data_IF_056080784956
#
_entry.id   IF_056080784956
#
_cell.length_a   1.000
_cell.length_b   1.000
_cell.length_c   1.000
_cell.angle_alpha   90.00
_cell.angle_beta   90.00
_cell.angle_gamma   90.00
#
_symmetry.space_group_name_H-M   'P 1'
#
loop_
_entity.id
_entity.type
_entity.pdbx_description
1 polymer ?
#
# COMPACT_ATOMS: atom_id res chain seq x y z
N UNK A 1 -23.48 26.46 -19.06
CA UNK A 1 -22.31 26.00 -19.93
C UNK A 1 -20.84 26.37 -19.76
N UNK A 2 -20.71 27.89 -19.46
CA UNK A 2 -19.82 28.17 -18.41
C UNK A 2 -19.30 27.66 -16.88
N UNK A 3 -20.27 27.81 -16.35
CA UNK A 3 -20.51 27.65 -14.99
C UNK A 3 -19.83 25.63 -14.82
N UNK A 4 -20.38 24.83 -15.99
CA UNK A 4 -20.28 23.63 -15.93
C UNK A 4 -18.58 23.28 -16.09
N UNK A 5 -18.09 24.44 -16.94
CA UNK A 5 -16.43 23.95 -17.16
C UNK A 5 -15.59 24.61 -16.39
N UNK A 6 -16.26 25.80 -14.98
CA UNK A 6 -15.81 26.14 -14.08
C UNK A 6 -15.70 24.92 -13.00
N UNK A 7 -16.99 24.23 -12.68
CA UNK A 7 -17.22 22.91 -11.84
C UNK A 7 -16.31 21.96 -11.88
N UNK A 8 -15.97 21.65 -13.61
CA UNK A 8 -15.21 20.70 -14.00
C UNK A 8 -13.69 20.97 -13.92
N UNK A 9 -13.19 22.44 -13.95
CA UNK A 9 -11.45 22.52 -13.49
C UNK A 9 -11.18 22.50 -12.19
N UNK A 10 -12.63 22.88 -11.35
CA UNK A 10 -12.52 22.76 -9.74
C UNK A 10 -12.33 21.19 -9.76
N UNK A 11 -12.74 20.27 -10.26
CA UNK A 11 -12.36 18.77 -10.28
C UNK A 11 -13.63 17.90 -10.03
N UNK A 12 -14.60 18.91 -10.06
CA UNK A 12 -16.27 18.63 -10.00
C UNK A 12 -17.00 17.30 -10.94
N UNK A 13 -17.26 16.78 -10.81
CA UNK A 13 -17.89 15.44 -11.58
C UNK A 13 -19.71 16.39 -12.13
N UNK A 14 -19.87 16.54 -13.24
CA UNK A 14 -21.29 17.90 -13.46
C UNK A 14 -22.15 16.39 -14.17
N UNK A 15 -23.48 17.10 -13.56
CA UNK A 15 -24.37 16.23 -14.12
C UNK A 15 -25.15 17.06 -14.32
N UNK A 16 -26.43 16.85 -15.87
CA UNK A 16 -27.49 17.50 -16.10
C UNK A 16 -28.78 17.44 -16.12
N UNK A 17 -29.13 18.13 -15.41
CA UNK A 17 -30.41 17.94 -14.61
C UNK A 17 -31.83 18.73 -16.12
N UNK A 18 -32.41 17.76 -17.10
CA UNK A 18 -33.04 18.36 -18.13
C UNK A 18 -34.54 18.15 -17.69
N UNK A 19 -35.42 18.54 -18.45
CA UNK A 19 -36.79 18.27 -18.78
C UNK A 19 -36.72 17.89 -20.44
N UNK A 20 -37.23 16.74 -20.00
CA UNK A 20 -37.45 15.77 -21.74
C UNK A 20 -38.85 15.51 -22.06
N UNK A 21 -40.07 16.10 -21.17
CA UNK A 21 -41.31 15.92 -20.84
C UNK A 21 -41.78 16.37 -22.73
N UNK A 22 -41.56 17.81 -23.30
CA UNK A 22 -41.92 18.15 -24.76
C UNK A 22 -40.92 18.39 -25.22
N UNK A 23 -39.95 19.78 -25.42
CA UNK A 23 -38.39 20.24 -25.74
C UNK A 23 -37.79 20.05 -24.28
N UNK A 24 -36.82 19.28 -25.06
CA UNK A 24 -35.28 19.25 -24.21
C UNK A 24 -34.86 20.39 -23.03
N UNK A 25 -35.20 20.76 -22.33
CA UNK A 25 -34.88 22.30 -21.65
C UNK A 25 -34.18 21.50 -20.32
N UNK A 26 -33.03 22.29 -20.42
CA UNK A 26 -32.02 22.25 -18.94
C UNK A 26 -32.39 22.72 -17.78
N UNK A 27 -33.10 22.54 -16.86
CA UNK A 27 -33.36 22.81 -15.60
C UNK A 27 -32.52 23.33 -14.65
N UNK A 28 -30.77 22.12 -14.77
CA UNK A 28 -30.24 22.66 -13.59
C UNK A 28 -28.76 22.06 -13.92
N UNK A 29 -27.63 22.36 -13.23
CA UNK A 29 -26.67 20.99 -13.32
C UNK A 29 -26.21 20.80 -11.48
N UNK A 30 -25.88 19.56 -11.90
CA UNK A 30 -25.94 18.87 -10.46
C UNK A 30 -23.88 18.84 -10.27
N UNK A 31 -23.62 19.32 -9.34
CA UNK A 31 -22.41 19.42 -8.89
C UNK A 31 -21.78 18.35 -8.20
N UNK A 32 -21.01 17.10 -8.07
CA UNK A 32 -20.63 16.54 -7.38
C UNK A 32 -19.36 16.27 -7.13
N UNK A 33 -18.55 16.48 -5.47
CA UNK A 33 -17.32 16.78 -5.26
C UNK A 33 -17.14 15.56 -4.50
N UNK A 34 -15.76 14.57 -4.49
CA UNK A 34 -15.77 13.69 -3.33
C UNK A 34 -14.68 14.44 -2.19
N UNK A 35 -14.75 14.41 -1.19
CA UNK A 35 -14.28 15.15 0.37
C UNK A 35 -13.00 14.36 0.32
N UNK A 36 -11.79 14.73 -0.29
CA UNK A 36 -10.43 13.74 0.93
C UNK A 36 -10.43 13.58 1.79
N UNK A 37 -10.49 12.03 2.43
CA UNK A 37 -9.90 11.81 3.90
C UNK A 37 -8.91 12.64 4.37
N UNK A 38 -8.34 13.22 5.46
CA UNK A 38 -7.46 13.87 6.15
C UNK A 38 -6.63 13.02 6.37
N UNK A 39 -6.68 11.43 6.76
CA UNK A 39 -5.92 10.47 6.85
C UNK A 39 -5.10 9.99 5.53
N UNK A 40 -5.69 10.53 4.15
CA UNK A 40 -5.21 10.30 2.87
C UNK A 40 -3.74 11.38 3.03
N UNK A 41 -3.88 12.13 3.47
CA UNK A 41 -2.93 13.17 2.92
C UNK A 41 -1.96 12.68 4.08
N UNK A 42 -1.95 12.01 5.19
CA UNK A 42 -0.89 11.61 6.29
C UNK A 42 0.07 10.52 5.87
N UNK A 43 -0.86 9.28 4.97
CA UNK A 43 -0.77 8.40 4.45
C UNK A 43 0.36 8.45 3.21
N UNK A 44 -0.10 9.77 1.79
CA UNK A 44 1.04 10.45 1.19
C UNK A 44 2.46 10.37 1.78
N UNK A 45 1.96 11.40 2.84
CA UNK A 45 3.43 12.07 3.47
C UNK A 45 3.98 10.99 4.38
N UNK A 46 3.73 9.76 4.81
CA UNK A 46 4.25 8.73 5.59
C UNK A 46 4.66 7.47 4.23
N UNK A 47 4.06 7.49 3.49
CA UNK A 47 4.82 6.95 2.43
C UNK A 47 6.33 7.53 1.65
N UNK A 48 6.17 8.75 1.45
CA UNK A 48 7.26 9.69 1.16
C UNK A 48 8.67 9.86 2.14
N UNK A 49 8.30 9.58 3.07
CA UNK A 49 9.10 9.05 4.38
C UNK A 49 9.62 8.34 4.52
N UNK A 50 9.04 7.26 3.57
CA UNK A 50 9.89 5.88 3.64
C UNK A 50 10.27 5.63 1.99
N UNK A 51 10.34 6.96 1.42
CA UNK A 51 11.46 6.61 0.08
C UNK A 51 10.02 6.23 -1.27
N UNK A 52 9.17 6.12 -1.02
CA UNK A 52 8.06 5.74 -1.65
C UNK A 52 7.79 6.49 -2.36
N UNK A 53 7.33 6.27 -3.89
CA UNK A 53 6.80 7.55 -5.08
C UNK A 53 5.12 6.95 -5.11
N UNK A 54 4.47 7.37 -5.32
CA UNK A 54 2.63 7.74 -5.37
C UNK A 54 2.35 7.39 -6.34
N UNK A 55 1.37 6.92 -7.42
CA UNK A 55 1.03 7.55 -8.68
C UNK A 55 -0.49 6.98 -8.04
N UNK A 56 -1.43 8.00 -8.51
CA UNK A 56 -2.94 7.69 -8.84
C UNK A 56 -3.44 7.02 -9.83
N UNK A 57 -4.24 6.21 -9.86
CA UNK A 57 -4.77 5.65 -11.38
C UNK A 57 -6.16 5.97 -10.75
N UNK A 58 -6.78 6.53 -11.80
CA UNK A 58 -8.57 6.77 -11.93
C UNK A 58 -9.11 6.59 -13.21
N UNK A 59 -10.62 6.56 -12.93
CA UNK A 59 -11.12 6.34 -14.25
C UNK A 59 -11.62 7.96 -14.35
N UNK A 60 -11.82 9.04 -12.97
CA UNK A 60 -12.01 10.21 -13.62
C UNK A 60 -11.13 10.95 -14.10
N UNK A 61 -11.55 12.48 -14.61
CA UNK A 61 -11.11 13.23 -15.53
C UNK A 61 -9.71 13.62 -14.86
N UNK A 62 -9.09 14.34 -16.09
CA UNK A 62 -7.42 14.46 -15.72
C UNK A 62 -7.74 15.87 -14.95
N UNK A 63 -9.05 16.62 -14.78
CA UNK A 63 -8.87 17.77 -13.88
C UNK A 63 -9.28 17.97 -12.45
N UNK A 64 -9.96 16.35 -11.74
CA UNK A 64 -10.40 15.87 -11.05
C UNK A 64 -9.06 15.26 -10.34
N UNK A 65 -8.60 14.37 -11.06
CA UNK A 65 -7.64 14.03 -10.25
C UNK A 65 -6.14 14.40 -10.08
N UNK A 66 -6.23 15.54 -11.10
CA UNK A 66 -5.32 16.46 -10.73
C UNK A 66 -5.21 16.91 -9.70
N UNK A 67 -6.65 17.68 -9.30
CA UNK A 67 -6.92 18.66 -8.04
C UNK A 67 -6.82 17.59 -6.63
N UNK A 68 -6.95 16.18 -6.97
CA UNK A 68 -7.09 15.23 -5.61
C UNK A 68 -5.17 14.80 -5.36
N UNK A 69 -4.66 14.73 -6.81
CA UNK A 69 -3.50 14.60 -6.43
C UNK A 69 -2.53 15.67 -6.00
N UNK A 70 -2.85 17.02 -5.77
CA UNK A 70 -2.25 18.60 -5.94
C UNK A 70 -2.39 18.91 -4.19
N UNK A 71 -3.77 18.11 -3.97
CA UNK A 71 -4.20 18.25 -2.60
C UNK A 71 -3.20 17.19 -1.46
N UNK A 72 -3.15 16.41 -1.81
CA UNK A 72 -2.76 14.74 -0.99
C UNK A 72 -0.98 14.95 -1.60
N UNK A 73 -0.71 15.51 -2.76
CA UNK A 73 1.10 15.65 -2.49
C UNK A 73 1.34 14.13 -3.74
N UNK A 74 0.75 13.30 -4.35
CA UNK A 74 0.87 12.50 -5.04
C UNK A 74 1.72 13.04 -6.14
N UNK A 75 2.82 12.03 -6.85
CA UNK A 75 3.47 12.35 -7.41
C UNK A 75 3.55 12.04 -8.93
N UNK A 76 2.21 11.45 -9.23
CA UNK A 76 2.25 10.97 -10.58
C UNK A 76 0.62 10.57 -10.94
N UNK A 77 -0.22 10.35 -11.83
CA UNK A 77 -1.44 10.29 -12.03
C UNK A 77 -1.45 10.16 -13.30
N UNK A 78 -2.53 8.76 -13.88
CA UNK A 78 -2.95 8.39 -14.48
C UNK A 78 -4.93 8.38 -14.80
N UNK A 79 -5.35 9.68 -15.56
CA UNK A 79 -6.42 9.93 -15.16
C UNK A 79 -7.18 9.25 -16.69
N UNK A 80 -8.57 9.08 -16.82
CA UNK A 80 -9.07 8.85 -18.13
C UNK A 80 -9.30 7.23 -18.03
N UNK A 81 -8.62 6.48 -16.95
CA UNK A 81 -7.95 5.03 -17.26
C UNK A 81 -9.30 3.82 -17.07
N UNK A 82 -9.88 3.31 -17.71
CA UNK A 82 -10.81 1.93 -17.96
C UNK A 82 -10.58 1.54 -16.80
N UNK A 83 -11.81 0.43 -16.34
CA UNK A 83 -10.83 -0.52 -15.53
C UNK A 83 -9.85 -1.48 -15.59
N UNK A 84 -10.26 -2.46 -16.51
CA UNK A 84 -9.42 -3.42 -17.86
C UNK A 84 -7.85 -2.51 -17.90
N UNK A 85 -7.50 -1.43 -18.18
CA UNK A 85 -6.69 -0.52 -18.17
C UNK A 85 -5.46 -0.69 -17.13
N UNK A 86 -6.16 -0.30 -15.38
CA UNK A 86 -5.48 -0.46 -14.51
C UNK A 86 -4.82 -1.63 -14.59
N UNK A 87 -4.41 -2.81 -14.92
CA UNK A 87 -3.61 -3.69 -15.06
C UNK A 87 -2.38 -3.32 -15.69
N UNK A 88 -2.61 -2.88 -17.05
CA UNK A 88 -1.87 -2.91 -18.01
C UNK A 88 -0.70 -1.40 -17.24
N UNK A 89 -1.16 -0.41 -16.77
CA UNK A 89 -0.57 0.61 -16.28
C UNK A 89 0.60 -0.16 -15.12
N UNK A 90 -0.08 -1.11 -13.90
CA UNK A 90 0.31 -1.87 -13.02
C UNK A 90 1.39 -2.50 -13.90
N UNK A 91 1.29 -3.75 -14.96
CA UNK A 91 2.57 -3.98 -15.22
C UNK A 91 3.58 -3.11 -16.11
N UNK A 92 2.91 -2.13 -16.66
CA UNK A 92 4.31 -1.02 -17.16
C UNK A 92 5.26 -0.48 -16.08
N UNK A 93 4.51 -0.13 -14.82
CA UNK A 93 5.14 0.34 -13.90
C UNK A 93 6.15 -0.52 -13.57
N UNK A 94 5.91 -1.98 -13.07
CA UNK A 94 6.58 -3.07 -13.03
C UNK A 94 8.00 -3.42 -14.52
N UNK A 95 7.42 -3.00 -15.54
CA UNK A 95 8.84 -2.98 -16.34
C UNK A 95 10.03 -2.26 -15.85
N UNK A 96 9.85 -1.53 -15.48
CA UNK A 96 11.42 -0.63 -15.26
C UNK A 96 12.21 -1.33 -14.10
N UNK A 97 11.68 -2.77 -13.66
CA UNK A 97 12.51 -3.76 -12.86
C UNK A 97 12.09 -3.35 -11.17
N UNK A 98 10.88 -2.14 -11.04
CA UNK A 98 10.27 -1.49 -9.79
C UNK A 98 9.75 -2.42 -9.14
N UNK A 99 9.40 -2.55 -8.05
CA UNK A 99 8.43 -3.46 -7.18
C UNK A 99 7.63 -2.27 -6.82
N UNK A 100 5.92 -2.73 -7.31
CA UNK A 100 4.55 -1.84 -7.70
C UNK A 100 3.51 -2.50 -6.32
N UNK A 101 3.31 -1.89 -5.62
CA UNK A 101 2.49 -2.21 -4.81
C UNK A 101 1.04 -1.29 -5.36
N UNK A 102 -0.27 -2.13 -5.56
CA UNK A 102 -1.55 -1.71 -5.70
C UNK A 102 -2.45 -1.42 -4.66
N UNK A 103 -2.88 -0.15 -4.04
CA UNK A 103 -4.44 -0.44 -3.68
C UNK A 103 -5.39 -0.53 -3.90
N UNK A 104 -6.50 -0.96 -3.57
CA UNK A 104 -7.96 -1.05 -4.33
C UNK A 104 -8.95 -1.17 -3.31
N UNK A 105 -9.73 -0.86 -3.47
CA UNK A 105 -11.60 -1.43 -2.49
C UNK A 105 -12.34 -2.16 -3.64
N UNK A 106 -12.28 -2.15 -5.27
CA UNK A 106 -13.44 -2.56 -6.23
C UNK A 106 -13.47 -3.56 -6.55
N UNK A 107 -14.28 -4.30 -7.06
CA UNK A 107 -14.21 -5.35 -8.21
C UNK A 107 -13.34 -5.16 -9.31
N UNK A 108 -13.51 -4.02 -10.05
CA UNK A 108 -12.46 -3.80 -10.85
C UNK A 108 -10.80 -3.21 -11.16
N UNK A 109 -10.66 -3.34 -9.15
CA UNK A 109 -9.54 -3.12 -8.98
C UNK A 109 -8.25 -4.60 -8.84
N UNK A 110 -9.45 -5.63 -8.53
CA UNK A 110 -9.41 -7.24 -8.76
C UNK A 110 -7.94 -7.44 -9.96
N UNK A 111 -7.77 -6.74 -11.02
CA UNK A 111 -7.26 -7.33 -11.84
C UNK A 111 -5.32 -6.81 -11.36
N UNK A 112 -5.87 -5.29 -11.53
CA UNK A 112 -4.84 -4.59 -10.96
C UNK A 112 -3.97 -5.16 -9.52
N UNK A 113 -4.67 -5.46 -8.44
CA UNK A 113 -4.73 -6.06 -7.48
C UNK A 113 -3.59 -7.47 -7.31
N UNK A 114 -4.17 -8.12 -8.04
CA UNK A 114 -3.61 -9.61 -8.95
C UNK A 114 -2.28 -9.36 -9.47
N UNK A 115 -2.26 -8.20 -10.56
CA UNK A 115 -1.10 -8.14 -11.71
C UNK A 115 0.44 -7.13 -10.95
N UNK A 116 -0.23 -6.84 -9.49
CA UNK A 116 0.95 -6.19 -8.55
C UNK A 116 2.23 -6.94 -7.88
N UNK A 117 3.24 -6.63 -7.60
CA UNK A 117 4.14 -7.05 -6.51
C UNK A 117 3.16 -7.65 -5.30
N UNK A 118 2.47 -6.62 -4.88
CA UNK A 118 2.10 -6.73 -3.24
C UNK A 118 0.63 -6.05 -3.87
N UNK A 119 -0.77 -6.79 -3.82
CA UNK A 119 -2.31 -6.25 -3.77
C UNK A 119 -2.47 -5.86 -2.76
N UNK A 120 -3.07 -4.44 -2.35
CA UNK A 120 -3.33 -4.18 -1.30
C UNK A 120 -4.86 -3.88 -0.98
N UNK A 121 -6.07 -4.72 -0.84
CA UNK A 121 -7.24 -4.34 -0.60
C UNK A 121 -7.95 -3.60 1.03
N UNK A 122 -8.54 -2.79 0.64
CA UNK A 122 -9.32 -1.85 1.97
C UNK A 122 -10.85 -3.22 2.56
N UNK A 123 -10.91 -2.73 3.13
CA UNK A 123 -11.97 -4.10 3.69
C UNK A 123 -13.34 -3.42 3.57
N UNK A 124 -13.38 -2.06 3.51
CA UNK A 124 -14.48 -1.23 3.31
C UNK A 124 -14.48 -1.86 1.61
N UNK A 125 -14.00 -2.28 0.76
CA UNK A 125 -13.93 -3.53 -0.54
C UNK A 125 -14.84 -3.84 -0.52
N UNK A 126 -15.17 -4.52 -2.02
CA UNK A 126 -15.45 -5.85 -2.29
C UNK A 126 -14.96 -7.06 -2.06
N UNK A 127 -15.75 -8.15 -1.67
CA UNK A 127 -14.62 -9.56 -1.39
C UNK A 127 -14.06 -10.20 -2.48
N UNK A 128 -14.23 -9.72 -4.22
CA UNK A 128 -13.28 -10.27 -4.83
C UNK A 128 -12.16 -9.12 -4.78
N UNK A 129 -11.78 -8.18 -4.29
CA UNK A 129 -10.98 -7.02 -3.87
C UNK A 129 -10.13 -7.75 -3.24
N UNK A 130 -10.71 -8.17 -1.81
CA UNK A 130 -10.38 -8.96 -0.73
C UNK A 130 -8.95 -10.76 -1.11
N UNK A 131 -9.68 -11.35 -1.78
CA UNK A 131 -9.61 -12.32 -2.73
C UNK A 131 -7.96 -12.23 -3.56
N UNK A 132 -8.37 -11.15 -4.34
CA UNK A 132 -7.24 -10.82 -5.27
C UNK A 132 -6.22 -10.35 -4.87
N UNK A 133 -6.25 -9.75 -3.25
CA UNK A 133 -5.11 -8.93 -2.44
C UNK A 133 -4.07 -10.13 -2.06
N UNK A 134 -2.97 -10.07 -1.48
CA UNK A 134 -2.02 -10.07 -1.13
C UNK A 134 -2.06 -9.85 0.95
N UNK A 135 -2.95 -8.92 0.78
CA UNK A 135 -2.79 -7.80 2.20
C UNK A 135 -4.41 -7.61 1.98
N UNK A 136 -5.12 -7.08 3.56
CA UNK A 136 -6.48 -6.87 3.47
C UNK A 136 -6.23 -6.02 4.43
N UNK A 137 -6.55 -4.72 4.75
CA UNK A 137 -6.56 -3.95 5.42
C UNK A 137 -7.79 -3.57 5.93
N UNK A 138 -7.91 -4.24 7.61
CA UNK A 138 -9.39 -4.36 8.48
C UNK A 138 -10.23 -2.97 8.16
N UNK A 139 -9.45 -1.89 7.91
CA UNK A 139 -10.21 -0.70 8.12
C UNK A 139 -10.18 0.48 7.03
N UNK A 140 -10.95 1.11 6.58
CA UNK A 140 -10.80 2.02 5.31
C UNK A 140 -9.93 3.56 5.57
N UNK A 141 -8.67 3.09 6.29
CA UNK A 141 -7.77 4.18 6.57
C UNK A 141 -7.01 3.92 5.70
N UNK A 142 -6.51 4.63 4.91
CA UNK A 142 -5.26 4.81 3.58
C UNK A 142 -3.74 5.00 4.51
N UNK A 143 -3.61 5.50 5.86
CA UNK A 143 -2.75 5.33 7.17
C UNK A 143 -2.08 4.14 7.34
N UNK A 144 -3.09 3.32 7.15
CA UNK A 144 -2.61 1.65 7.56
C UNK A 144 -1.73 0.97 6.61
N UNK A 145 -1.59 1.89 5.24
CA UNK A 145 -0.79 1.15 4.37
C UNK A 145 0.64 1.52 4.57
N UNK A 146 0.77 2.76 4.80
CA UNK A 146 2.09 3.09 5.52
C UNK A 146 2.55 2.08 6.88
N UNK A 147 1.94 1.68 7.40
CA UNK A 147 1.77 0.82 9.16
C UNK A 147 2.24 -0.10 8.67
N UNK A 148 1.34 -0.76 7.49
CA UNK A 148 2.05 -2.43 7.08
C UNK A 148 3.29 -2.90 6.21
N UNK A 149 3.50 -1.33 5.67
CA UNK A 149 4.78 -1.22 5.02
C UNK A 149 5.96 -1.37 5.89
N UNK A 150 6.30 -0.51 7.21
CA UNK A 150 6.56 -0.47 8.28
C UNK A 150 6.85 -1.81 9.10
N UNK A 151 6.18 -1.99 9.41
CA UNK A 151 5.75 -3.33 10.69
C UNK A 151 6.61 -4.58 9.33
N UNK A 152 6.34 -4.48 8.11
CA UNK A 152 6.68 -5.57 7.28
C UNK A 152 8.45 -5.26 6.96
N UNK A 153 8.85 -4.52 6.96
CA UNK A 153 10.22 -4.41 7.17
C UNK A 153 10.95 -3.89 8.44
N UNK A 154 10.47 -3.89 9.35
CA UNK A 154 11.04 -4.30 10.51
C UNK A 154 10.79 -5.72 11.09
N UNK A 155 9.82 -6.76 10.52
CA UNK A 155 9.41 -7.94 10.99
C UNK A 155 10.88 -8.82 10.12
N UNK A 156 10.96 -8.17 8.27
CA UNK A 156 12.29 -9.11 8.06
C UNK A 156 13.88 -8.67 8.70
N UNK A 157 13.78 -7.44 9.24
CA UNK A 157 14.98 -7.13 9.95
C UNK A 157 15.18 -8.03 10.98
N UNK A 158 14.11 -8.21 11.76
CA UNK A 158 14.17 -8.83 12.89
C UNK A 158 14.38 -10.21 12.12
N UNK A 159 13.57 -11.06 11.38
CA UNK A 159 14.42 -12.67 11.51
C UNK A 159 15.56 -12.72 10.18
N UNK A 160 16.41 -11.28 10.01
CA UNK A 160 17.45 -11.27 9.20
C UNK A 160 18.56 -11.15 10.47
N UNK A 161 18.02 -10.65 11.54
CA UNK A 161 18.69 -10.34 12.63
C UNK A 161 18.94 -12.12 13.60
N UNK A 162 17.76 -12.43 13.85
CA UNK A 162 17.73 -13.84 14.06
C UNK A 162 18.56 -14.75 13.51
N UNK A 163 18.63 -14.97 12.25
CA UNK A 163 18.70 -15.82 11.16
C UNK A 163 20.59 -15.47 11.44
N UNK A 164 20.87 -14.61 11.51
CA UNK A 164 22.75 -14.23 11.50
C UNK A 164 22.74 -14.63 12.92
N UNK A 165 22.32 -14.24 14.46
CA UNK A 165 22.57 -15.00 15.35
C UNK A 165 22.71 -16.28 15.68
N UNK A 166 21.52 -17.05 15.03
CA UNK A 166 21.46 -18.54 14.41
C UNK A 166 22.55 -19.00 13.99
N UNK A 167 23.01 -18.66 12.87
CA UNK A 167 24.41 -19.02 12.30
C UNK A 167 25.32 -19.08 12.76
N UNK A 168 25.89 -17.83 13.43
CA UNK A 168 27.34 -17.29 13.70
C UNK A 168 27.61 -17.98 15.26
N UNK A 169 26.33 -18.49 16.23
CA UNK A 169 26.88 -19.28 16.71
C UNK A 169 27.49 -20.67 16.58
N UNK A 170 26.79 -21.31 15.20
CA UNK A 170 27.15 -22.64 14.72
C UNK A 170 28.46 -22.73 14.19
N UNK A 171 28.74 -21.15 13.59
CA UNK A 171 29.72 -21.09 12.50
C UNK A 171 31.32 -20.74 13.87
N UNK A 172 31.04 -20.60 14.84
CA UNK A 172 32.07 -20.89 16.06
C UNK A 172 31.73 -21.87 17.06
N UNK A 173 30.27 -22.54 16.73
CA UNK A 173 30.61 -23.88 18.24
C UNK A 173 31.45 -24.85 17.43
N UNK A 174 30.76 -25.13 15.66
CA UNK A 174 31.68 -26.52 14.86
C UNK A 174 32.54 -26.22 14.84
N UNK A 175 33.22 -25.49 14.64
CA UNK A 175 35.03 -25.56 14.34
C UNK A 175 35.43 -25.79 15.90
N UNK A 176 34.96 -25.27 17.05
CA UNK A 176 35.70 -25.57 18.44
C UNK A 176 34.97 -26.57 18.72
N UNK A 177 34.14 -27.49 18.27
CA UNK A 177 33.79 -28.72 18.93
C UNK A 177 34.53 -29.46 18.42
N UNK A 178 35.12 -29.75 16.76
CA UNK A 178 35.90 -30.18 15.90
C UNK A 178 37.51 -30.11 16.36
N UNK A 179 37.87 -29.51 17.06
CA UNK A 179 39.14 -28.93 18.03
C UNK A 179 39.26 -29.80 19.17
N UNK A 180 37.94 -30.33 19.82
CA UNK A 180 37.77 -30.78 20.84
C UNK A 180 38.12 -29.52 21.96
N UNK A 181 38.02 -28.27 22.08
CA UNK A 181 37.59 -27.35 22.98
C UNK A 181 36.19 -26.87 23.13
N UNK A 182 35.16 -27.66 22.80
CA UNK A 182 33.85 -27.43 23.30
C UNK A 182 34.20 -28.66 24.34
N UNK A 183 33.55 -27.95 25.70
CA UNK A 183 32.82 -28.45 26.68
C UNK A 183 31.41 -28.72 26.51
N UNK A 184 30.38 -29.84 26.45
CA UNK A 184 29.43 -30.31 26.92
C UNK A 184 28.69 -29.43 27.46
N UNK A 185 28.97 -28.84 28.63
CA UNK A 185 28.10 -27.85 29.63
C UNK A 185 28.38 -26.43 28.65
N UNK A 186 29.20 -25.90 27.88
CA UNK A 186 29.45 -24.44 27.39
C UNK A 186 28.45 -24.58 26.14
N UNK A 187 28.38 -26.05 25.40
CA UNK A 187 27.91 -25.89 24.23
C UNK A 187 26.16 -26.08 24.51
N UNK A 188 25.37 -26.49 25.46
CA UNK A 188 24.07 -26.45 25.85
C UNK A 188 24.14 -25.71 26.69
N UNK A 189 24.92 -24.18 26.97
CA UNK A 189 24.63 -22.73 27.23
C UNK A 189 24.55 -21.78 26.13
N UNK A 190 25.32 -22.01 25.26
CA UNK A 190 25.18 -21.69 24.07
C UNK A 190 24.09 -21.48 23.40
N UNK A 191 23.05 -22.76 23.20
CA UNK A 191 22.02 -23.20 22.43
C UNK A 191 20.88 -23.13 22.94
N UNK A 192 20.78 -22.88 24.82
CA UNK A 192 19.78 -22.16 25.09
C UNK A 192 19.95 -20.47 25.22
N UNK A 193 21.46 -20.03 25.41
CA UNK A 193 21.08 -18.51 25.38
C UNK A 193 21.05 -17.83 23.89
N UNK A 194 21.07 -18.94 22.91
CA UNK A 194 20.86 -18.28 21.10
C UNK A 194 19.34 -18.36 21.23
N UNK A 195 18.74 -19.55 21.63
CA UNK A 195 16.89 -19.51 21.81
C UNK A 195 16.28 -18.36 22.32
N UNK A 196 16.53 -17.81 23.99
CA UNK A 196 16.59 -16.88 24.29
C UNK A 196 16.43 -15.84 23.67
N UNK A 197 17.76 -15.81 23.14
CA UNK A 197 17.85 -14.35 22.20
C UNK A 197 17.05 -14.21 20.89
N UNK A 198 16.93 -15.23 20.30
CA UNK A 198 15.72 -15.07 19.62
C UNK A 198 14.58 -14.50 19.79
N UNK A 199 13.95 -14.95 20.78
CA UNK A 199 13.07 -15.19 21.49
C UNK A 199 12.95 -13.48 21.87
N UNK A 200 13.71 -13.28 22.63
CA UNK A 200 13.42 -11.65 22.71
C UNK A 200 14.13 -11.07 21.73
N UNK A 201 14.41 -11.20 21.31
CA UNK A 201 14.38 -9.85 19.81
C UNK A 201 13.34 -10.26 19.11
N UNK A 202 12.75 -11.40 19.06
CA UNK A 202 11.36 -11.32 18.17
C UNK A 202 10.50 -10.60 19.06
N UNK A 203 10.31 -10.61 20.20
CA UNK A 203 9.47 -10.05 21.43
C UNK A 203 9.40 -8.41 21.66
N UNK A 204 11.12 -7.73 20.89
CA UNK A 204 11.13 -6.43 20.38
C UNK A 204 10.11 -6.00 19.62
N UNK A 205 9.83 -6.90 18.58
CA UNK A 205 8.67 -6.16 17.88
C UNK A 205 7.08 -6.16 18.06
N UNK A 206 7.04 -6.27 19.50
CA UNK A 206 5.85 -6.23 19.89
C UNK A 206 5.73 -5.14 20.61
N UNK A 207 6.56 -4.21 20.87
CA UNK A 207 6.81 -2.63 21.39
C UNK A 207 7.06 -1.56 20.14
N UNK A 208 6.68 -2.17 18.93
CA UNK A 208 6.47 -1.53 17.94
C UNK A 208 4.76 -0.31 18.32
N UNK A 209 5.00 1.17 18.04
CA UNK A 209 4.34 1.56 18.11
C UNK A 209 3.75 2.95 16.93
N UNK A 210 2.46 2.92 16.41
CA UNK A 210 2.27 3.74 15.40
C UNK A 210 3.07 5.39 15.24
#
# INVERSE_FOLDING_TARGET
TGAAVQMQQEGRTVSWLADVTDAPEVMGLLAFGDTVKPSSQQAIAQLHALSIQTVLVTGDNKGSAGAVARALGIDHVRADVLPEGKADIVAQLKSGGRHVAMVGDGINDAPALAAANVGIAMSTGTDVAMHAAGITLMHGDPALIADAIDISRRTYAKIRQNLFWAFAYNVVGIPLAAFGLLNPMVAGAAMALSSVSVVTNALLLRSWKR
#
